data_IF_350643381572
#
_entry.id   IF_350643381572
#
_cell.length_a   1.000
_cell.length_b   1.000
_cell.length_c   1.000
_cell.angle_alpha   90.00
_cell.angle_beta   90.00
_cell.angle_gamma   90.00
#
_symmetry.space_group_name_H-M   'P 1'
#
loop_
_entity.id
_entity.type
_entity.pdbx_description
1 polymer ?
#
# COMPACT_ATOMS: atom_id res chain seq x y z
N UNK A 1 -10.50 -0.88 -4.17
CA UNK A 1 -11.58 0.46 -3.96
C UNK A 1 -11.47 1.28 -5.25
N UNK A 2 -11.63 1.41 -6.50
CA UNK A 2 -11.78 2.17 -7.22
C UNK A 2 -12.45 2.38 -7.95
N UNK A 3 -13.97 2.55 -7.43
CA UNK A 3 -15.46 2.61 -8.11
C UNK A 3 -15.51 4.01 -8.32
N UNK A 4 -15.87 4.63 -7.15
CA UNK A 4 -15.75 6.26 -6.79
C UNK A 4 -14.71 6.59 -7.63
N UNK A 5 -13.73 6.75 -8.06
CA UNK A 5 -12.77 7.24 -8.59
C UNK A 5 -12.77 7.22 -10.21
N UNK A 6 -13.52 5.67 -10.75
CA UNK A 6 -14.06 5.51 -11.77
C UNK A 6 -15.11 6.26 -12.23
N UNK A 7 -16.31 6.57 -11.52
CA UNK A 7 -17.11 7.08 -11.41
C UNK A 7 -16.88 8.65 -11.93
N UNK A 8 -15.90 9.69 -10.90
CA UNK A 8 -16.24 10.55 -11.30
C UNK A 8 -14.45 11.18 -11.67
N UNK A 9 -14.00 10.19 -12.60
CA UNK A 9 -12.93 10.72 -13.57
C UNK A 9 -13.53 10.68 -15.53
N UNK A 10 -12.85 11.64 -15.81
CA UNK A 10 -13.42 11.94 -17.11
C UNK A 10 -12.28 12.45 -17.84
N UNK A 11 -12.18 12.46 -19.23
CA UNK A 11 -11.43 13.04 -20.34
C UNK A 11 -11.89 14.48 -20.14
N UNK A 12 -10.87 15.91 -19.69
CA UNK A 12 -11.39 17.05 -19.83
C UNK A 12 -10.15 17.47 -20.77
N UNK A 13 -10.84 18.37 -21.79
CA UNK A 13 -9.64 19.00 -22.32
C UNK A 13 -9.24 20.72 -21.56
N UNK A 14 -7.79 20.16 -21.52
CA UNK A 14 -6.88 22.03 -20.43
C UNK A 14 -5.54 22.01 -21.59
N UNK A 15 -5.62 22.79 -22.13
CA UNK A 15 -4.76 23.95 -22.77
C UNK A 15 -4.21 22.94 -24.05
N UNK A 16 -5.45 22.37 -24.75
CA UNK A 16 -5.70 21.61 -26.35
C UNK A 16 -5.43 19.94 -26.45
N UNK A 17 -4.90 19.47 -24.46
CA UNK A 17 -4.49 18.11 -24.60
C UNK A 17 -5.36 17.87 -23.85
N UNK A 18 -6.22 16.50 -24.01
CA UNK A 18 -7.24 15.53 -23.61
C UNK A 18 -6.31 14.87 -22.56
N UNK A 19 -6.97 15.00 -21.43
CA UNK A 19 -6.65 14.71 -19.87
C UNK A 19 -7.32 13.84 -19.12
N UNK A 20 -7.01 12.86 -18.37
CA UNK A 20 -8.05 12.09 -17.56
C UNK A 20 -7.97 12.58 -16.12
N UNK A 21 -8.75 13.23 -15.79
CA UNK A 21 -8.81 14.29 -14.66
C UNK A 21 -10.32 13.82 -13.61
N UNK A 22 -10.84 14.18 -12.61
CA UNK A 22 -11.86 14.43 -12.03
C UNK A 22 -12.93 15.29 -12.07
N UNK A 23 -14.16 14.90 -12.50
CA UNK A 23 -15.09 15.97 -12.83
C UNK A 23 -16.13 17.01 -11.90
N UNK A 24 -16.06 16.07 -10.81
CA UNK A 24 -17.18 17.04 -9.70
C UNK A 24 -16.53 16.75 -8.01
N UNK A 25 -16.64 17.42 -7.25
CA UNK A 25 -16.30 16.84 -5.92
C UNK A 25 -14.89 16.19 -5.49
N UNK A 26 -13.90 17.65 -5.83
CA UNK A 26 -12.64 17.41 -5.40
C UNK A 26 -12.33 16.72 -3.95
N UNK A 27 -12.65 17.94 -3.15
CA UNK A 27 -12.70 17.49 -2.19
C UNK A 27 -12.85 16.19 -1.32
N UNK A 28 -13.84 15.88 -1.33
CA UNK A 28 -14.37 14.57 -0.56
C UNK A 28 -14.13 13.52 -1.70
N UNK A 29 -13.79 13.30 -2.87
CA UNK A 29 -12.97 12.56 -3.71
C UNK A 29 -11.63 12.19 -4.02
N UNK A 30 -10.71 13.45 -3.15
CA UNK A 30 -9.23 13.47 -2.56
C UNK A 30 -9.35 12.69 -1.32
N UNK A 31 -10.48 13.25 -0.55
CA UNK A 31 -9.84 12.73 1.25
C UNK A 31 -10.37 11.26 0.81
N UNK A 32 -11.16 10.50 0.26
CA UNK A 32 -11.64 9.37 -0.49
C UNK A 32 -10.67 8.47 -0.80
N UNK A 33 -9.40 9.11 -1.98
CA UNK A 33 -8.35 8.86 -2.39
C UNK A 33 -7.43 8.52 -1.74
N UNK A 34 -6.93 9.55 -0.48
CA UNK A 34 -5.89 9.40 0.43
C UNK A 34 -5.94 8.54 1.53
N UNK A 35 -7.45 8.08 2.04
CA UNK A 35 -7.74 7.48 2.83
C UNK A 35 -7.77 6.25 2.37
N UNK A 36 -8.54 5.64 1.16
CA UNK A 36 -8.98 4.26 1.02
C UNK A 36 -8.50 3.56 -0.08
N UNK A 37 -7.56 4.28 -1.11
CA UNK A 37 -7.47 4.27 -2.43
C UNK A 37 -6.05 3.96 -3.26
N UNK A 38 -5.41 4.84 -3.14
CA UNK A 38 -3.86 5.41 -3.28
C UNK A 38 -3.14 4.79 -1.97
N UNK A 39 -3.33 4.63 -0.91
CA UNK A 39 -1.97 4.29 0.03
C UNK A 39 -2.66 3.85 1.49
N UNK A 40 -3.99 3.52 0.85
CA UNK A 40 -5.09 2.29 1.68
C UNK A 40 -4.78 2.71 3.02
N UNK A 41 -4.41 3.89 3.48
CA UNK A 41 -3.83 4.02 4.98
C UNK A 41 -4.49 3.88 6.30
N UNK A 42 -5.94 3.73 5.78
CA UNK A 42 -7.08 3.00 7.03
C UNK A 42 -6.35 1.54 6.73
N UNK A 43 -6.57 0.74 5.30
CA UNK A 43 -5.99 -0.60 5.67
C UNK A 43 -4.95 -0.55 6.36
N UNK A 44 -4.21 0.02 5.65
CA UNK A 44 -2.13 -0.22 6.31
C UNK A 44 -2.48 0.12 8.40
N UNK A 45 -3.33 1.08 8.83
CA UNK A 45 -3.69 1.14 9.96
C UNK A 45 -4.41 -0.40 10.74
N UNK A 46 -4.95 -0.34 10.09
CA UNK A 46 -6.03 -2.00 10.76
C UNK A 46 -5.19 -2.76 10.77
N UNK A 47 -4.43 -2.97 9.25
CA UNK A 47 -3.76 -4.43 9.29
C UNK A 47 -2.51 -4.36 10.58
N UNK A 48 -1.76 -3.31 10.51
CA UNK A 48 -0.77 -2.93 11.42
C UNK A 48 -1.48 -3.39 13.11
N UNK A 49 -2.66 -2.49 13.29
CA UNK A 49 -3.01 -3.27 14.42
C UNK A 49 -3.53 -4.39 14.68
N UNK A 50 -4.07 -5.30 13.98
CA UNK A 50 -4.51 -6.91 13.88
C UNK A 50 -3.10 -7.43 14.16
N UNK A 51 -2.15 -7.11 12.81
CA UNK A 51 -0.86 -7.79 12.75
C UNK A 51 0.09 -7.26 14.52
N UNK A 52 -0.10 -6.62 14.79
CA UNK A 52 0.50 -5.84 16.32
C UNK A 52 0.19 -6.25 17.71
N UNK A 53 -1.45 -6.78 17.51
CA UNK A 53 -2.02 -7.37 18.66
C UNK A 53 -2.35 -8.91 18.63
N UNK A 54 -1.35 -9.67 17.73
CA UNK A 54 -1.46 -10.72 17.40
C UNK A 54 -0.59 -11.24 18.03
N UNK A 55 0.66 -10.09 17.46
CA UNK A 55 1.93 -10.38 17.96
C UNK A 55 2.25 -10.34 19.53
N UNK A 56 1.49 -9.52 20.10
CA UNK A 56 1.39 -9.71 21.29
C UNK A 56 0.80 -10.67 22.45
N UNK A 57 -0.12 -10.79 21.73
CA UNK A 57 -0.72 -12.06 21.96
C UNK A 57 0.21 -13.41 22.21
N UNK A 58 0.71 -13.20 21.19
CA UNK A 58 1.74 -14.77 20.51
C UNK A 58 2.90 -14.78 21.52
N UNK A 59 3.62 -13.71 22.48
CA UNK A 59 3.98 -13.29 23.11
C UNK A 59 3.96 -13.86 24.28
N UNK A 60 2.80 -13.10 24.62
CA UNK A 60 2.32 -13.08 26.53
C UNK A 60 1.69 -14.60 26.30
N UNK A 61 1.50 -15.36 25.30
CA UNK A 61 1.20 -16.97 25.46
C UNK A 61 2.81 -17.74 25.30
N UNK A 62 3.79 -16.96 24.86
CA UNK A 62 4.87 -17.86 24.62
C UNK A 62 5.65 -17.77 26.06
N UNK A 63 5.27 -16.89 27.15
CA UNK A 63 5.90 -16.57 28.26
C UNK A 63 5.51 -17.01 29.11
N UNK A 64 4.12 -17.70 29.27
CA UNK A 64 3.18 -17.94 30.12
C UNK A 64 2.77 -19.70 30.40
N UNK A 65 3.30 -20.41 29.23
CA UNK A 65 3.14 -22.01 29.30
C UNK A 65 4.80 -22.99 29.64
N UNK A 66 5.13 -23.66 30.11
CA UNK A 66 6.02 -24.56 29.94
C UNK A 66 5.61 -25.51 28.02
N UNK A 67 6.35 -25.16 27.07
CA UNK A 67 6.09 -25.93 25.79
C UNK A 67 6.86 -27.49 25.71
N UNK A 68 5.76 -28.08 25.55
CA UNK A 68 6.42 -29.60 24.84
C UNK A 68 6.81 -29.30 23.54
N UNK A 69 7.99 -30.02 23.09
CA UNK A 69 8.78 -29.55 22.08
C UNK A 69 8.15 -29.14 20.35
N UNK A 70 6.69 -29.88 20.28
CA UNK A 70 5.98 -29.78 19.02
C UNK A 70 5.62 -28.38 18.96
N UNK A 71 5.18 -27.76 20.29
CA UNK A 71 4.84 -26.25 19.73
C UNK A 71 5.42 -25.16 19.52
N UNK A 72 6.88 -25.67 19.69
CA UNK A 72 7.84 -24.39 19.08
C UNK A 72 8.06 -24.69 17.52
N UNK A 73 7.76 -25.47 16.79
CA UNK A 73 7.76 -24.79 15.78
C UNK A 73 6.78 -24.80 14.70
N UNK A 74 5.46 -24.70 14.96
CA UNK A 74 4.25 -24.20 14.83
C UNK A 74 4.22 -22.55 15.36
N UNK A 75 4.91 -21.80 16.29
CA UNK A 75 5.11 -20.81 16.91
C UNK A 75 5.76 -20.26 16.07
N UNK A 76 7.06 -21.00 15.76
CA UNK A 76 8.23 -20.74 14.50
C UNK A 76 7.48 -19.74 13.06
N UNK A 77 6.90 -20.84 12.78
CA UNK A 77 6.24 -20.40 11.49
C UNK A 77 5.18 -19.31 11.42
N UNK A 78 4.00 -19.07 12.67
CA UNK A 78 3.35 -18.38 12.73
C UNK A 78 4.11 -16.58 13.17
N UNK A 79 5.38 -17.09 14.27
CA UNK A 79 5.81 -15.21 13.92
C UNK A 79 6.43 -14.96 12.56
N UNK A 80 6.97 -16.25 11.68
CA UNK A 80 7.63 -15.77 10.46
C UNK A 80 6.20 -15.52 9.47
N UNK A 81 4.83 -15.65 9.74
CA UNK A 81 4.36 -15.11 8.63
C UNK A 81 3.72 -13.65 9.10
N UNK A 82 3.81 -13.58 10.35
CA UNK A 82 3.35 -12.34 11.03
C UNK A 82 4.53 -11.29 10.89
N UNK A 83 5.64 -11.38 10.65
CA UNK A 83 6.80 -10.73 10.44
C UNK A 83 6.75 -10.71 9.16
N UNK A 84 6.13 -11.53 8.07
CA UNK A 84 6.39 -11.36 6.49
C UNK A 84 5.25 -10.15 6.38
N UNK A 85 3.72 -10.19 7.23
CA UNK A 85 3.28 -9.57 7.26
C UNK A 85 3.72 -7.87 7.09
N UNK A 86 4.19 -7.84 8.30
CA UNK A 86 4.62 -6.72 8.86
C UNK A 86 5.27 -5.94 7.98
N UNK A 87 6.11 -6.91 7.15
CA UNK A 87 7.29 -6.23 6.55
C UNK A 87 6.66 -5.84 5.04
N UNK A 88 5.93 -6.81 4.52
CA UNK A 88 5.00 -5.96 3.48
C UNK A 88 4.25 -4.59 3.03
N UNK A 89 3.59 -4.53 4.24
CA UNK A 89 2.63 -3.34 4.91
C UNK A 89 3.20 -2.59 4.91
N UNK A 90 4.93 -2.43 6.16
CA UNK A 90 5.68 -1.33 6.23
C UNK A 90 6.44 -0.77 4.91
N UNK A 91 6.95 -1.83 3.91
CA UNK A 91 7.20 -1.38 2.71
C UNK A 91 6.10 -0.87 1.45
N UNK A 92 4.77 -1.55 1.55
CA UNK A 92 3.53 -0.85 0.79
C UNK A 92 3.38 0.57 1.50
N UNK A 93 3.43 0.80 2.47
CA UNK A 93 3.75 2.02 3.10
C UNK A 93 4.27 3.33 3.01
N UNK A 94 5.62 3.04 3.25
CA UNK A 94 6.73 3.60 2.47
C UNK A 94 6.81 4.48 1.45
N UNK A 95 6.34 3.14 0.39
CA UNK A 95 6.02 3.43 -1.46
C UNK A 95 5.38 4.58 -1.56
N UNK A 96 3.80 4.51 -0.61
CA UNK A 96 3.12 5.35 -0.88
C UNK A 96 2.59 6.71 -0.10
N UNK A 97 3.51 6.92 0.94
CA UNK A 97 3.75 7.67 1.61
C UNK A 97 3.99 8.97 0.90
N UNK A 98 5.03 9.25 0.03
CA UNK A 98 5.09 10.98 -0.99
C UNK A 98 3.97 10.80 -1.61
N UNK A 99 2.93 10.09 -2.05
CA UNK A 99 1.72 10.14 -2.40
C UNK A 99 0.76 11.13 -1.70
N UNK A 100 0.70 10.74 -0.76
CA UNK A 100 -0.57 10.98 0.56
C UNK A 100 0.33 12.39 0.79
N UNK A 101 1.14 12.67 0.94
CA UNK A 101 2.09 14.41 1.25
C UNK A 101 1.64 15.09 0.42
N UNK A 102 1.36 14.80 -0.71
CA UNK A 102 1.00 15.41 -2.19
C UNK A 102 -0.34 15.84 -1.83
N UNK A 103 -1.17 14.69 -1.93
CA UNK A 103 -2.44 14.58 -1.88
C UNK A 103 -3.23 15.68 -0.53
N UNK A 104 -2.68 15.68 0.62
CA UNK A 104 -2.99 16.11 1.88
C UNK A 104 -2.52 17.58 1.79
N UNK A 105 -0.71 17.84 1.30
CA UNK A 105 -0.73 19.33 0.98
C UNK A 105 -2.03 19.54 -0.20
N UNK A 106 -2.26 19.35 -0.99
CA UNK A 106 -3.13 19.76 -2.02
C UNK A 106 -4.64 19.91 -1.48
N UNK A 107 -5.23 19.79 -0.84
CA UNK A 107 -6.22 19.90 0.23
C UNK A 107 -5.90 21.09 0.74
N UNK A 108 -4.80 21.01 1.89
CA UNK A 108 -4.83 21.87 2.64
C UNK A 108 -4.40 23.55 2.38
N UNK A 109 -3.79 23.40 1.05
CA UNK A 109 -3.96 24.48 0.07
C UNK A 109 -5.05 24.57 -0.45
N UNK A 110 -5.82 23.59 -1.11
CA UNK A 110 -7.13 24.42 -1.81
C UNK A 110 -8.34 24.91 -0.52
N UNK A 111 -8.06 24.51 0.66
CA UNK A 111 -8.87 24.99 1.92
C UNK A 111 -8.45 26.44 2.17
N UNK A 112 -7.14 26.56 1.82
CA UNK A 112 -6.64 28.15 2.80
C UNK A 112 -6.60 29.35 1.84
N UNK A 113 -6.93 28.96 0.84
CA UNK A 113 -6.93 30.01 -0.30
C UNK A 113 -5.75 30.86 -0.62
N UNK A 114 -4.60 29.81 -0.44
CA UNK A 114 -2.98 30.64 -0.60
C UNK A 114 -2.82 30.89 -1.85
N UNK A 115 -2.70 31.84 -2.25
CA UNK A 115 -2.15 31.39 -4.04
C UNK A 115 -0.49 30.95 -3.90
N UNK A 116 -0.89 29.95 -5.21
CA UNK A 116 0.49 29.01 -4.91
C UNK A 116 1.02 29.01 -5.92
N UNK A 117 2.24 29.48 -5.70
CA UNK A 117 3.49 29.77 -6.69
C UNK A 117 3.56 28.50 -7.64
N UNK A 118 4.00 28.82 -9.19
CA UNK A 118 3.83 27.92 -9.98
C UNK A 118 5.47 26.68 -9.42
N UNK A 119 5.97 27.09 -9.46
CA UNK A 119 7.19 26.21 -8.26
C UNK A 119 6.98 24.91 -7.44
N UNK A 120 5.50 25.49 -6.68
CA UNK A 120 5.05 24.52 -5.68
C UNK A 120 4.14 23.84 -6.54
N UNK A 121 3.71 23.87 -7.10
CA UNK A 121 2.70 23.27 -8.54
C UNK A 121 3.21 21.97 -8.68
N UNK A 122 4.25 22.44 -9.73
CA UNK A 122 5.50 22.03 -10.07
C UNK A 122 5.48 20.94 -9.14
N UNK A 123 6.28 21.41 -8.38
CA UNK A 123 7.14 20.57 -7.00
C UNK A 123 6.10 18.86 -6.53
N UNK A 124 4.79 19.65 -6.34
CA UNK A 124 3.63 18.96 -5.72
C UNK A 124 3.42 17.68 -7.06
N UNK A 125 3.24 18.28 -8.36
CA UNK A 125 3.13 16.92 -9.54
C UNK A 125 3.76 15.73 -9.63
N UNK A 126 5.60 16.76 -9.00
CA UNK A 126 6.88 15.51 -9.30
C UNK A 126 6.51 14.74 -8.46
N UNK A 127 6.26 15.03 -7.62
CA UNK A 127 5.67 14.05 -6.17
C UNK A 127 4.84 12.81 -6.26
N UNK A 128 3.72 13.54 -6.76
CA UNK A 128 2.86 12.77 -6.78
C UNK A 128 3.54 11.54 -8.08
N UNK A 129 3.92 12.13 -9.26
CA UNK A 129 4.12 10.97 -10.27
C UNK A 129 5.68 10.00 -9.26
N UNK A 130 6.34 10.51 -8.05
CA UNK A 130 7.34 9.56 -7.80
C UNK A 130 6.24 8.34 -7.29
N UNK A 131 5.71 9.15 -6.11
CA UNK A 131 4.56 8.33 -5.30
C UNK A 131 4.34 7.09 -6.38
N UNK A 132 3.44 7.64 -7.27
CA UNK A 132 2.86 6.60 -8.29
C UNK A 132 3.95 5.53 -8.32
N UNK A 133 4.76 6.18 -9.07
CA UNK A 133 5.64 5.08 -9.44
C UNK A 133 6.12 3.96 -8.43
N UNK A 134 6.60 4.57 -7.34
CA UNK A 134 7.10 3.42 -6.16
C UNK A 134 5.63 3.10 -6.06
N UNK A 135 4.35 3.11 -6.29
CA UNK A 135 3.22 2.17 -5.80
C UNK A 135 3.00 1.01 -6.83
N UNK A 136 3.63 2.11 -8.17
CA UNK A 136 3.62 0.42 -9.28
C UNK A 136 4.82 -0.25 -9.14
N UNK A 137 5.66 -0.22 -8.15
CA UNK A 137 6.92 -0.72 -8.56
C UNK A 137 6.77 -1.99 -7.16
N UNK A 138 6.21 -1.15 -6.19
CA UNK A 138 5.91 -2.04 -4.95
C UNK A 138 4.90 -3.60 -4.93
N UNK A 139 3.76 -2.36 -6.17
CA UNK A 139 2.66 -3.43 -6.36
C UNK A 139 3.47 -5.18 -7.65
N UNK A 140 4.49 -4.70 -7.90
CA UNK A 140 5.20 -5.46 -9.01
C UNK A 140 5.97 -6.52 -8.27
N UNK A 141 6.86 -6.06 -7.22
CA UNK A 141 7.48 -6.56 -6.54
C UNK A 141 7.42 -7.53 -4.79
N UNK A 142 6.22 -7.29 -5.12
CA UNK A 142 5.15 -8.00 -3.89
C UNK A 142 5.17 -9.40 -4.46
N UNK A 143 4.87 -9.72 -5.96
CA UNK A 143 5.13 -11.21 -6.46
C UNK A 143 6.86 -12.04 -5.98
N UNK A 144 7.77 -11.26 -6.01
CA UNK A 144 9.00 -11.33 -5.37
C UNK A 144 9.28 -11.65 -4.11
N UNK A 145 8.40 -10.89 -3.27
CA UNK A 145 8.28 -10.94 -1.90
C UNK A 145 7.75 -12.20 -1.57
N UNK A 146 6.78 -12.66 -1.78
CA UNK A 146 5.65 -13.80 -1.86
C UNK A 146 7.00 -15.11 -2.10
N UNK A 147 7.21 -15.31 -3.24
CA UNK A 147 8.32 -16.13 -4.06
C UNK A 147 9.17 -16.71 -2.56
N UNK A 148 9.94 -15.02 -2.00
CA UNK A 148 10.81 -15.57 -1.05
C UNK A 148 10.64 -16.19 0.39
N UNK A 149 9.68 -15.47 0.57
CA UNK A 149 8.98 -16.01 1.76
C UNK A 149 7.88 -17.05 1.92
N UNK A 150 7.69 -17.41 0.88
CA UNK A 150 5.97 -18.55 0.93
C UNK A 150 6.94 -19.61 0.10
N UNK A 151 7.04 -20.58 0.78
CA UNK A 151 7.90 -21.43 -0.05
C UNK A 151 6.32 -22.44 -1.17
N UNK A 152 5.50 -22.73 -0.57
CA UNK A 152 4.39 -22.88 -1.53
C UNK A 152 3.67 -22.02 -2.39
N UNK A 153 4.33 -20.86 -2.26
CA UNK A 153 3.60 -19.49 -3.40
C UNK A 153 4.80 -19.97 -4.57
N UNK A 154 6.05 -20.50 -4.28
CA UNK A 154 7.45 -20.41 -4.48
C UNK A 154 7.23 -21.76 -5.69
N UNK A 155 6.78 -22.94 -5.03
CA UNK A 155 6.61 -24.28 -5.77
C UNK A 155 5.65 -24.44 -6.50
N UNK A 156 4.25 -23.39 -6.32
CA UNK A 156 2.77 -23.50 -7.28
C UNK A 156 3.58 -22.44 -8.88
N UNK A 157 4.33 -21.48 -8.37
CA UNK A 157 4.86 -20.26 -9.58
C UNK A 157 5.80 -21.00 -10.61
N UNK A 158 6.89 -22.26 -10.08
CA UNK A 158 8.21 -22.66 -10.17
C UNK A 158 7.61 -23.54 -11.40
N UNK A 159 6.42 -24.87 -10.83
CA UNK A 159 5.83 -25.77 -11.22
C UNK A 159 5.62 -25.37 -12.88
N UNK A 160 5.26 -24.42 -13.62
CA UNK A 160 5.21 -24.52 -15.18
C UNK A 160 6.64 -24.39 -15.42
N UNK A 161 7.81 -23.76 -15.24
CA UNK A 161 8.58 -23.72 -15.59
C UNK A 161 9.92 -25.16 -15.55
N UNK A 162 9.03 -25.57 -14.40
CA UNK A 162 10.23 -27.56 -14.28
C UNK A 162 9.15 -28.22 -14.93
N UNK A 163 8.06 -28.11 -15.39
CA UNK A 163 7.19 -28.79 -15.95
C UNK A 163 7.48 -29.07 -17.52
N UNK A 164 7.84 -27.57 -18.30
CA UNK A 164 8.25 -27.35 -19.63
C UNK A 164 9.63 -27.90 -19.52
N UNK A 165 10.46 -28.64 -18.91
CA UNK A 165 12.13 -29.03 -19.29
C UNK A 165 11.74 -30.67 -19.22
N UNK A 166 10.90 -31.27 -19.13
CA UNK A 166 11.05 -32.84 -19.32
C UNK A 166 10.18 -32.91 -21.18
#
# INVERSE_FOLDING_TARGET
>A
MSLPISINSDLILIINRKLCWHKHNIDLLIIYQALFSYTCLTQFLIVIMIDTFFLVKVVRWSRGRPQPTDTQASKMVNNSRIITMLVLHSFAFLCALPCVIAYLLTITLHRQNLQISEEFLRFLLLFLNIGWTLIFLQSSLNIVLYCFRINKFKQILLKPLTTHRN
#
